data_IF_215167752653
#
_entry.id   IF_215167752653
#
_cell.length_a   1.000
_cell.length_b   1.000
_cell.length_c   1.000
_cell.angle_alpha   90.00
_cell.angle_beta   90.00
_cell.angle_gamma   90.00
#
_symmetry.space_group_name_H-M   'P 1'
#
loop_
_entity.id
_entity.type
_entity.pdbx_description
1 polymer ?
#
# COMPACT_ATOMS: atom_id res chain seq x y z
N UNK A 1 27.67 -6.73 -18.38
CA UNK A 1 26.36 -6.52 -18.54
C UNK A 1 25.66 -6.70 -17.41
N UNK A 2 25.45 -5.51 -16.56
CA UNK A 2 25.15 -5.07 -14.98
C UNK A 2 23.17 -5.44 -15.45
N UNK A 3 23.14 -6.55 -14.27
CA UNK A 3 21.51 -6.90 -14.30
C UNK A 3 20.67 -5.83 -13.44
N UNK A 4 20.00 -5.58 -13.85
CA UNK A 4 19.12 -4.53 -13.57
C UNK A 4 17.75 -5.08 -13.17
N UNK A 5 17.53 -5.00 -11.67
CA UNK A 5 16.38 -5.64 -11.19
C UNK A 5 15.25 -4.64 -10.92
N UNK A 6 13.90 -4.76 -10.97
CA UNK A 6 12.64 -4.43 -10.91
C UNK A 6 11.99 -4.84 -9.42
N UNK A 7 12.50 -4.29 -8.45
CA UNK A 7 11.57 -4.99 -6.96
C UNK A 7 10.66 -4.47 -6.79
N UNK A 8 9.43 -5.20 -6.32
CA UNK A 8 8.07 -4.64 -5.96
C UNK A 8 7.82 -4.54 -4.82
N UNK A 9 6.96 -3.54 -4.63
CA UNK A 9 6.99 -3.29 -3.35
C UNK A 9 5.02 -3.17 -3.27
N UNK A 10 4.25 -3.54 -2.10
CA UNK A 10 2.80 -3.37 -2.01
C UNK A 10 2.33 -2.54 -0.77
N UNK A 11 1.04 -2.14 -1.20
CA UNK A 11 0.87 -1.23 0.12
C UNK A 11 0.35 -2.38 1.76
N UNK A 12 -0.17 -3.69 0.90
CA UNK A 12 -1.35 -4.30 2.21
C UNK A 12 -1.84 -5.57 1.35
N UNK A 13 -2.66 -6.63 1.97
CA UNK A 13 -3.18 -7.29 1.14
C UNK A 13 -4.36 -7.89 2.12
N UNK A 14 -5.59 -7.89 1.24
CA UNK A 14 -7.01 -8.57 1.06
C UNK A 14 -7.83 -8.78 0.09
N UNK A 15 -7.51 -10.66 -0.30
CA UNK A 15 -8.35 -11.09 -1.30
C UNK A 15 -9.87 -11.65 -0.66
N UNK A 16 -9.90 -10.91 0.95
CA UNK A 16 -11.13 -11.81 1.18
C UNK A 16 -12.20 -11.71 0.43
N UNK A 17 -12.75 -10.68 -0.22
CA UNK A 17 -13.91 -10.59 -1.43
C UNK A 17 -13.65 -11.61 -2.59
N UNK A 18 -12.05 -11.62 -2.90
CA UNK A 18 -12.22 -12.95 -3.93
C UNK A 18 -11.82 -14.03 -3.53
N UNK A 19 -12.00 -14.34 -2.57
CA UNK A 19 -11.71 -16.02 -1.47
C UNK A 19 -13.66 -16.00 -1.68
N UNK A 20 -14.33 -15.26 -0.97
CA UNK A 20 -15.55 -15.58 -0.84
C UNK A 20 -16.00 -15.55 -2.31
N UNK A 21 -16.16 -14.83 -3.26
CA UNK A 21 -16.76 -15.00 -4.22
C UNK A 21 -16.01 -16.60 -4.63
N UNK A 22 -14.72 -17.24 -4.67
CA UNK A 22 -14.23 -18.26 -4.93
C UNK A 22 -14.80 -19.34 -4.60
N UNK A 23 -15.78 -19.38 -3.70
CA UNK A 23 -16.57 -20.53 -2.54
C UNK A 23 -15.33 -20.65 -1.81
N UNK A 24 -14.08 -20.40 -1.31
CA UNK A 24 -12.99 -20.52 -0.61
C UNK A 24 -13.34 -19.85 0.76
N UNK A 25 -14.51 -19.65 1.76
CA UNK A 25 -14.68 -18.68 3.28
C UNK A 25 -13.64 -19.17 4.23
N UNK A 26 -12.87 -19.97 4.12
CA UNK A 26 -11.99 -20.24 4.75
C UNK A 26 -10.06 -19.41 4.89
N UNK A 27 -10.35 -19.22 3.57
CA UNK A 27 -9.34 -18.19 2.53
C UNK A 27 -9.60 -16.66 2.98
N UNK A 28 -10.74 -16.69 3.33
CA UNK A 28 -11.25 -15.31 3.10
C UNK A 28 -10.76 -14.19 4.17
N UNK A 29 -9.75 -14.16 4.49
CA UNK A 29 -8.97 -13.22 5.44
C UNK A 29 -9.20 -11.84 5.18
N UNK A 30 -9.98 -10.59 5.90
CA UNK A 30 -9.97 -9.46 5.58
C UNK A 30 -8.40 -9.42 6.60
N UNK A 31 -8.03 -8.18 5.58
CA UNK A 31 -6.93 -7.15 5.87
C UNK A 31 -5.80 -8.02 6.22
N UNK A 32 -5.58 -9.76 5.34
CA UNK A 32 -4.57 -10.53 5.55
C UNK A 32 -3.34 -9.78 6.00
N UNK A 33 -2.80 -8.78 4.95
CA UNK A 33 -1.22 -7.98 5.53
C UNK A 33 -2.09 -6.46 5.46
N UNK A 34 -1.74 -5.83 6.67
CA UNK A 34 -2.33 -4.83 7.76
C UNK A 34 -1.15 -3.39 6.65
N UNK A 35 -1.88 -2.60 6.20
CA UNK A 35 -1.40 -1.17 5.74
C UNK A 35 -0.64 -0.72 6.55
N UNK A 36 -0.99 -1.26 7.88
CA UNK A 36 0.13 -0.31 9.08
C UNK A 36 -0.61 1.46 8.56
N UNK A 37 -0.98 1.99 8.47
CA UNK A 37 -1.25 3.43 7.62
C UNK A 37 -0.37 3.69 6.95
N UNK A 38 0.39 3.24 6.04
CA UNK A 38 1.27 3.59 4.93
C UNK A 38 2.91 2.13 5.86
N UNK A 39 2.82 3.03 6.95
CA UNK A 39 3.93 2.01 7.25
C UNK A 39 4.63 0.71 7.00
N UNK A 40 3.90 -0.27 5.93
CA UNK A 40 4.11 -0.99 5.82
C UNK A 40 4.94 -1.21 4.31
N UNK A 41 3.91 -0.40 3.30
CA UNK A 41 4.70 0.07 2.32
C UNK A 41 5.88 1.02 2.29
N UNK A 42 5.83 2.15 3.22
CA UNK A 42 6.97 2.75 3.58
C UNK A 42 8.28 2.03 3.98
N UNK A 43 8.23 1.06 4.61
CA UNK A 43 9.35 0.10 5.25
C UNK A 43 10.13 -0.57 3.57
N UNK A 44 9.18 -1.15 3.04
CA UNK A 44 9.85 -2.11 1.94
C UNK A 44 10.83 -0.88 1.72
N UNK A 45 10.36 0.37 0.59
CA UNK A 45 10.71 1.25 -0.13
C UNK A 45 12.29 1.92 0.73
N UNK A 46 11.83 2.30 1.98
CA UNK A 46 12.90 2.88 2.39
C UNK A 46 14.22 1.68 3.07
N UNK A 47 13.63 0.91 2.90
CA UNK A 47 14.76 -0.26 2.92
C UNK A 47 15.34 -0.40 1.68
N UNK A 48 14.82 -0.72 0.36
CA UNK A 48 14.72 -0.62 -0.68
C UNK A 48 15.65 0.30 -1.47
N UNK A 49 15.95 1.67 -0.82
CA UNK A 49 16.76 2.76 -1.32
C UNK A 49 17.72 3.51 -0.98
N UNK A 50 17.65 2.55 0.40
CA UNK A 50 19.08 2.58 1.56
C UNK A 50 19.69 1.71 0.61
N UNK A 51 18.88 0.21 -0.10
CA UNK A 51 20.05 -0.81 -1.02
C UNK A 51 20.52 0.15 -2.33
N UNK A 52 20.29 1.41 -2.97
CA UNK A 52 20.59 2.08 -3.90
C UNK A 52 20.44 1.18 -4.63
N UNK A 53 19.22 1.00 -5.07
CA UNK A 53 18.35 0.28 -6.38
C UNK A 53 18.04 1.86 -7.55
N UNK A 54 17.64 1.56 -8.47
CA UNK A 54 17.30 2.45 -9.53
C UNK A 54 16.23 2.02 -9.89
N UNK A 55 15.73 1.51 -10.05
CA UNK A 55 14.13 1.42 -10.05
C UNK A 55 13.21 0.44 -9.08
N UNK A 56 11.99 0.80 -8.47
CA UNK A 56 10.66 -0.06 -7.75
C UNK A 56 9.67 -0.16 -8.99
N UNK A 57 8.49 -1.18 -8.29
CA UNK A 57 7.55 -1.51 -9.23
C UNK A 57 6.50 -1.33 -7.97
N UNK A 58 5.81 -0.35 -8.09
CA UNK A 58 4.16 -0.64 -7.11
C UNK A 58 3.22 -1.64 -7.40
N UNK A 59 3.06 -2.90 -6.67
CA UNK A 59 1.82 -3.50 -7.33
C UNK A 59 0.91 -3.21 -6.53
N UNK A 60 -0.27 -2.79 -6.68
CA UNK A 60 -0.49 -1.94 -7.77
C UNK A 60 -1.15 -0.54 -7.76
N UNK A 61 -1.57 -0.29 -8.94
CA UNK A 61 -2.58 0.92 -9.13
C UNK A 61 -4.09 0.79 -8.50
N UNK A 62 -4.85 -0.45 -9.21
CA UNK A 62 -5.94 -0.67 -9.42
C UNK A 62 -6.73 -1.83 -9.04
N UNK A 63 -5.30 -2.90 -8.79
CA UNK A 63 -5.86 -4.64 -8.26
C UNK A 63 -6.70 -4.19 -6.34
N UNK A 64 -7.68 -3.96 -6.79
CA UNK A 64 -8.71 -3.72 -5.32
C UNK A 64 -9.32 -5.09 -4.82
N UNK A 65 -9.45 -5.84 -5.44
CA UNK A 65 -9.78 -7.34 -5.43
C UNK A 65 -8.84 -7.72 -4.50
N UNK A 66 -7.32 -7.85 -4.56
CA UNK A 66 -6.34 -8.37 -4.05
C UNK A 66 -5.95 -7.63 -2.69
N UNK A 67 -6.57 -6.22 -2.77
CA UNK A 67 -6.18 -5.02 -1.75
C UNK A 67 -4.90 -4.69 -1.95
N UNK A 68 -4.37 -4.56 -3.00
CA UNK A 68 -2.90 -4.16 -3.61
C UNK A 68 -3.05 -2.31 -4.16
N UNK A 69 -4.45 -2.44 -4.35
CA UNK A 69 -4.48 -0.92 -5.41
C UNK A 69 -4.41 0.31 -4.25
N UNK A 70 -3.44 1.86 -4.91
CA UNK A 70 -2.58 2.50 -4.31
C UNK A 70 -4.07 3.67 -4.64
N UNK A 71 -4.67 3.44 -5.31
CA UNK A 71 -5.74 4.55 -6.18
C UNK A 71 -6.39 5.22 -4.70
N UNK A 72 -7.09 6.55 -5.08
CA UNK A 72 -7.62 7.21 -4.24
C UNK A 72 -8.90 6.09 -3.56
N UNK A 73 -9.07 5.95 -2.40
CA UNK A 73 -10.30 4.85 -1.73
C UNK A 73 -11.27 5.56 -0.66
N UNK A 74 -11.97 4.85 -0.23
CA UNK A 74 -13.05 5.25 0.88
C UNK A 74 -12.52 5.17 1.90
N UNK A 75 -12.12 6.48 3.04
CA UNK A 75 -11.69 6.62 4.76
C UNK A 75 -12.34 6.18 5.18
N UNK A 76 -13.60 5.76 5.27
CA UNK A 76 -14.50 5.70 6.16
C UNK A 76 -15.66 4.59 6.26
N UNK A 77 -15.80 3.63 7.06
CA UNK A 77 -16.66 2.32 7.13
C UNK A 77 -17.74 2.59 6.55
N UNK A 78 -18.53 3.80 7.51
CA UNK A 78 -20.17 4.40 7.27
C UNK A 78 -20.45 5.18 6.03
N UNK A 79 -19.71 5.20 4.85
CA UNK A 79 -19.70 5.73 3.64
C UNK A 79 -19.31 4.47 2.83
N UNK A 80 -19.17 3.11 3.11
CA UNK A 80 -19.16 2.08 1.92
C UNK A 80 -21.11 1.14 2.16
N UNK A 81 -21.11 1.01 0.84
CA UNK A 81 -22.51 0.34 0.87
C UNK A 81 -22.89 -0.92 1.67
N UNK A 82 -24.17 -0.17 1.83
CA UNK A 82 -24.77 -1.28 2.77
C UNK A 82 -24.60 -2.94 2.70
N UNK A 83 -23.87 -3.34 3.90
CA UNK A 83 -23.96 -4.77 3.47
C UNK A 83 -22.78 -5.66 2.87
N UNK A 84 -22.02 -4.22 2.31
CA UNK A 84 -20.06 -5.18 2.34
C UNK A 84 -19.42 -4.84 3.17
N UNK A 85 -18.22 -5.54 3.16
CA UNK A 85 -17.27 -5.97 3.90
C UNK A 85 -16.09 -5.86 3.01
N UNK A 86 -15.58 -4.65 2.93
CA UNK A 86 -14.21 -4.53 1.75
C UNK A 86 -13.41 -3.38 3.26
N UNK A 87 -11.88 -3.70 2.92
CA UNK A 87 -10.86 -2.74 3.18
C UNK A 87 -11.22 -1.39 3.17
N UNK A 88 -11.86 -0.44 3.93
CA UNK A 88 -11.12 1.00 3.90
C UNK A 88 -10.04 1.81 3.86
N UNK A 89 -9.53 2.79 3.79
CA UNK A 89 -8.63 3.41 4.22
C UNK A 89 -7.99 3.44 5.63
N UNK A 90 -8.81 3.73 6.33
CA UNK A 90 -8.83 3.90 7.70
C UNK A 90 -9.32 2.33 8.23
N UNK A 91 -9.33 1.41 8.04
CA UNK A 91 -9.14 -0.23 8.72
C UNK A 91 -8.20 -0.48 9.56
N UNK A 92 -6.96 0.30 9.77
CA UNK A 92 -6.21 0.10 10.67
C UNK A 92 -5.85 1.05 11.67
N UNK A 93 -6.48 1.92 11.77
CA UNK A 93 -7.52 2.64 12.86
C UNK A 93 -6.34 4.21 13.13
N UNK A 94 -6.36 4.48 11.57
CA UNK A 94 -5.44 6.11 11.30
C UNK A 94 -6.81 6.73 10.90
N UNK A 95 -6.44 8.04 10.58
CA UNK A 95 -6.82 9.05 10.07
C UNK A 95 -6.59 9.82 8.48
N UNK A 96 -6.58 8.92 7.51
CA UNK A 96 -6.11 9.19 5.87
C UNK A 96 -6.78 9.78 5.38
N UNK A 97 -5.86 10.53 4.38
CA UNK A 97 -7.05 11.48 3.44
C UNK A 97 -6.84 9.94 2.32
N UNK A 98 -7.76 10.78 0.83
CA UNK A 98 -8.32 9.42 0.38
C UNK A 98 -7.27 9.31 -1.03
N UNK A 99 -6.11 9.79 -1.02
CA UNK A 99 -5.40 10.05 -1.87
C UNK A 99 -4.01 9.28 -1.07
N UNK A 100 -3.97 8.66 0.07
CA UNK A 100 -2.62 8.58 0.96
C UNK A 100 -1.90 8.21 0.07
N UNK A 101 -1.84 6.95 -0.21
CA UNK A 101 -1.05 5.77 -1.27
C UNK A 101 -0.24 6.77 -2.12
N UNK A 102 -0.81 7.31 -2.68
CA UNK A 102 -0.58 8.15 -3.80
C UNK A 102 0.75 9.29 -3.28
N UNK A 103 0.31 10.08 -2.18
CA UNK A 103 1.08 10.36 -1.56
C UNK A 103 3.00 9.54 -1.23
N UNK A 104 2.25 8.58 -0.44
CA UNK A 104 3.20 7.83 -0.05
C UNK A 104 4.75 7.55 -1.42
N UNK A 105 3.57 6.85 -2.29
CA UNK A 105 4.65 6.33 -3.83
C UNK A 105 5.10 8.04 -4.33
N UNK A 106 4.16 8.86 -4.37
CA UNK A 106 4.55 10.21 -4.93
C UNK A 106 6.34 10.79 -3.64
N UNK A 107 6.35 10.66 -2.44
CA UNK A 107 7.28 10.94 -1.91
C UNK A 107 8.45 9.95 -2.10
N UNK A 108 8.27 8.37 -2.24
CA UNK A 108 9.53 7.75 -2.86
C UNK A 108 10.28 7.69 -4.16
N UNK A 109 8.89 8.34 -5.33
CA UNK A 109 9.62 8.59 -6.84
C UNK A 109 10.63 10.09 -6.44
N UNK A 110 10.31 10.76 -5.11
CA UNK A 110 11.45 12.52 -5.18
C UNK A 110 12.49 11.94 -4.43
N UNK A 111 12.93 10.47 -3.43
CA UNK A 111 14.04 10.33 -3.26
C UNK A 111 14.55 9.49 -3.79
N UNK A 112 14.08 8.63 -4.87
CA UNK A 112 14.52 8.18 -6.20
C UNK A 112 15.14 9.25 -7.15
N UNK A 113 14.24 10.08 -7.33
CA UNK A 113 14.73 10.86 -8.77
C UNK A 113 16.14 11.71 -8.35
N UNK A 114 15.96 12.22 -6.62
CA UNK A 114 17.26 13.14 -5.95
C UNK A 114 18.43 12.11 -5.39
N UNK A 115 17.98 10.81 -5.83
CA UNK A 115 18.91 9.71 -5.20
C UNK A 115 19.63 10.07 -3.93
N UNK A 116 18.65 10.07 -3.23
CA UNK A 116 18.73 10.38 -1.40
C UNK A 116 18.05 9.14 -0.81
N UNK A 117 18.81 9.23 0.52
CA UNK A 117 18.02 8.14 1.47
C UNK A 117 17.02 8.39 2.42
N UNK A 118 16.10 8.10 1.92
CA UNK A 118 14.97 8.15 2.64
C UNK A 118 15.25 7.81 4.25
N UNK A 119 14.99 9.00 5.35
CA UNK A 119 14.22 8.35 7.00
C UNK A 119 13.43 7.20 6.85
N UNK A 120 14.02 5.94 7.58
CA UNK A 120 13.16 4.99 7.96
C UNK A 120 11.54 5.28 8.70
N UNK A 121 11.12 6.44 8.37
CA UNK A 121 10.25 6.32 9.59
C UNK A 121 9.06 7.17 8.48
N UNK A 122 7.96 7.00 8.50
CA UNK A 122 6.86 7.73 7.34
C UNK A 122 6.22 9.04 7.85
N UNK A 123 6.38 8.83 9.13
CA UNK A 123 5.78 10.51 10.07
C UNK A 123 7.01 11.28 9.95
N UNK A 124 8.58 10.86 9.33
CA UNK A 124 9.40 11.70 8.96
C UNK A 124 9.48 12.73 7.66
N UNK A 125 8.63 11.89 6.99
CA UNK A 125 8.24 12.63 5.27
C UNK A 125 7.02 12.87 5.18
N UNK A 126 5.90 12.06 5.96
CA UNK A 126 4.28 12.66 5.43
C UNK A 126 3.40 12.25 6.75
N UNK A 127 2.86 13.35 6.69
CA UNK A 127 1.94 13.69 8.50
C UNK A 127 0.41 12.67 7.80
N UNK A 128 -0.22 12.81 8.16
CA UNK A 128 -2.20 11.96 7.86
C UNK A 128 -3.01 13.59 7.55
#
# INVERSE_FOLDING_TARGET
>A
MSLRHLLEVFPGFSCSNLMRNRNRPEQAVLNKIPRNCGRFLWRQISDLLKSHVDALYVAMFDEADEGTAIFPAETRADKLPAGTKMVYLNEDGCSLPDDWYLRVTGAAARFLHDSTVPPGRLDAVLQP
#
